data_IF_988675196713
#
_entry.id   IF_988675196713
#
_cell.length_a   1.000
_cell.length_b   1.000
_cell.length_c   1.000
_cell.angle_alpha   90.00
_cell.angle_beta   90.00
_cell.angle_gamma   90.00
#
_symmetry.space_group_name_H-M   'P 1'
#
loop_
_entity.id
_entity.type
_entity.pdbx_description
1 polymer ?
#
# COMPACT_ATOMS: atom_id res chain seq x y z
N UNK A 1 23.97 5.90 -1.84
CA UNK A 1 23.06 6.20 -2.56
C UNK A 1 22.17 6.26 -1.16
N UNK A 2 21.92 7.65 -1.41
CA UNK A 2 21.18 8.40 -0.46
C UNK A 2 19.71 8.05 -0.69
N UNK A 3 19.15 7.35 0.72
CA UNK A 3 17.81 6.87 0.85
C UNK A 3 16.79 7.93 1.42
N UNK A 4 16.28 8.34 0.27
CA UNK A 4 15.26 9.30 0.45
C UNK A 4 14.04 8.85 1.18
N UNK A 5 14.03 9.52 2.14
CA UNK A 5 12.56 8.83 2.51
C UNK A 5 11.35 10.02 2.37
N UNK A 6 10.13 9.25 2.63
CA UNK A 6 8.86 10.48 2.12
C UNK A 6 8.98 11.05 3.73
N UNK A 7 9.21 10.93 4.68
CA UNK A 7 9.07 11.95 5.99
C UNK A 7 10.18 12.94 5.45
N UNK A 8 11.18 12.64 4.75
CA UNK A 8 12.08 14.37 4.38
C UNK A 8 11.01 14.98 3.15
N UNK A 9 9.55 14.70 2.53
CA UNK A 9 9.36 15.38 1.84
C UNK A 9 8.23 16.20 2.59
N UNK A 10 8.04 16.02 4.08
CA UNK A 10 6.76 16.52 4.76
C UNK A 10 7.65 17.52 5.66
N UNK A 11 7.11 18.78 6.16
CA UNK A 11 7.55 19.80 6.84
C UNK A 11 6.84 19.27 8.50
N UNK A 12 7.95 18.83 9.32
CA UNK A 12 7.62 18.10 10.50
C UNK A 12 6.84 19.27 11.61
N UNK A 13 6.77 20.48 11.70
CA UNK A 13 6.23 21.53 12.53
C UNK A 13 4.77 21.58 11.96
N UNK A 14 4.76 22.00 10.91
CA UNK A 14 3.45 22.17 10.24
C UNK A 14 2.56 20.73 9.96
N UNK A 15 2.85 19.62 9.19
CA UNK A 15 2.32 18.40 8.37
C UNK A 15 1.80 18.57 7.41
N UNK A 16 2.41 19.25 6.52
CA UNK A 16 2.15 19.87 5.33
C UNK A 16 3.30 19.09 4.25
N UNK A 17 2.94 19.00 3.02
CA UNK A 17 4.40 19.05 1.86
C UNK A 17 4.80 20.08 1.54
N UNK A 18 5.97 19.12 1.30
CA UNK A 18 6.91 20.55 1.06
C UNK A 18 6.46 20.65 -0.21
N UNK A 19 6.21 21.21 -0.53
CA UNK A 19 5.73 21.71 -2.49
C UNK A 19 6.66 21.51 -3.22
N UNK A 20 7.67 23.07 -2.84
CA UNK A 20 8.42 23.39 -4.05
C UNK A 20 9.60 22.00 -4.79
N UNK A 21 9.61 21.51 -3.09
CA UNK A 21 10.82 20.41 -3.08
C UNK A 21 10.12 19.40 -4.19
N UNK A 22 8.72 18.85 -3.90
CA UNK A 22 8.18 17.44 -4.46
C UNK A 22 8.11 18.04 -5.86
N UNK A 23 7.81 19.31 -6.47
CA UNK A 23 7.16 20.18 -7.54
C UNK A 23 9.11 20.10 -8.80
N UNK A 24 9.72 20.27 -7.55
CA UNK A 24 11.39 20.18 -8.26
C UNK A 24 12.01 18.57 -7.96
N UNK A 25 11.60 17.44 -7.30
CA UNK A 25 11.91 16.10 -7.60
C UNK A 25 11.13 15.27 -8.12
N UNK A 26 9.99 15.57 -8.23
CA UNK A 26 9.31 15.14 -9.63
C UNK A 26 8.77 15.24 -10.54
N UNK A 27 8.18 14.42 -11.49
CA UNK A 27 7.25 14.56 -12.51
C UNK A 27 5.98 15.12 -12.43
N UNK A 28 5.39 16.87 -13.18
CA UNK A 28 4.20 17.46 -12.75
C UNK A 28 2.93 16.28 -12.38
N UNK A 29 2.79 15.17 -13.34
CA UNK A 29 2.12 14.53 -12.92
C UNK A 29 2.06 14.02 -11.63
N UNK A 30 3.11 13.28 -11.30
CA UNK A 30 3.48 12.30 -10.11
C UNK A 30 3.41 13.51 -8.96
N UNK A 31 4.21 14.76 -8.71
CA UNK A 31 3.97 15.81 -7.90
C UNK A 31 2.79 15.96 -7.34
N UNK A 32 1.31 16.40 -8.30
CA UNK A 32 -0.15 16.80 -8.05
C UNK A 32 -0.40 15.12 -7.87
N UNK A 33 0.14 14.19 -7.73
CA UNK A 33 -0.45 12.87 -7.15
C UNK A 33 -0.21 13.26 -5.80
N UNK A 34 0.73 13.26 -5.44
CA UNK A 34 1.69 12.73 -3.99
C UNK A 34 0.82 14.45 -3.15
N UNK A 35 0.57 15.64 -3.69
CA UNK A 35 -0.27 16.63 -2.94
C UNK A 35 -1.30 16.40 -2.41
N UNK A 36 -1.96 15.59 -3.51
CA UNK A 36 -3.32 15.34 -3.15
C UNK A 36 -3.59 14.11 -2.31
N UNK A 37 -2.50 13.33 -1.36
CA UNK A 37 -2.47 12.59 -0.66
C UNK A 37 -2.83 13.31 0.78
N UNK A 38 -3.82 13.42 1.80
CA UNK A 38 -3.98 13.98 3.06
C UNK A 38 -2.85 13.37 3.51
N UNK A 39 -2.25 14.12 4.84
CA UNK A 39 -1.52 13.72 5.63
C UNK A 39 -1.77 13.80 6.95
N UNK A 40 -1.84 12.64 7.83
CA UNK A 40 -1.94 12.30 9.26
C UNK A 40 -1.79 13.62 10.46
N UNK A 41 -2.85 14.25 10.82
CA UNK A 41 -2.71 14.88 11.96
C UNK A 41 -1.91 15.09 12.51
N UNK A 42 -2.26 13.85 13.11
CA UNK A 42 -0.68 13.23 14.30
C UNK A 42 0.11 12.66 13.85
N UNK A 43 1.53 12.88 14.00
CA UNK A 43 2.15 12.23 13.58
C UNK A 43 2.52 10.81 14.32
N UNK A 44 2.75 9.57 14.19
CA UNK A 44 2.52 8.28 13.84
C UNK A 44 3.96 7.73 13.75
N UNK A 45 4.40 7.05 14.15
CA UNK A 45 5.72 5.63 13.24
C UNK A 45 4.88 5.10 12.23
N UNK A 46 5.82 4.75 11.71
CA UNK A 46 4.80 3.80 10.16
C UNK A 46 5.11 2.56 10.94
N UNK A 47 3.51 2.10 10.67
CA UNK A 47 2.88 0.56 11.86
C UNK A 47 2.63 -0.25 10.04
N UNK A 48 2.81 -1.31 10.31
CA UNK A 48 2.12 -2.63 9.78
C UNK A 48 0.88 -2.56 9.22
N UNK A 49 0.22 -1.80 8.57
CA UNK A 49 -1.29 -1.36 8.02
C UNK A 49 -2.05 -3.28 7.47
N UNK A 50 -1.27 -4.09 7.17
CA UNK A 50 -1.84 -5.14 6.75
C UNK A 50 -1.46 -6.05 7.44
N UNK A 51 -2.69 -6.49 9.16
CA UNK A 51 -2.20 -7.42 10.01
C UNK A 51 -3.59 -8.49 9.08
N UNK A 52 -3.21 -9.53 9.16
CA UNK A 52 -4.32 -11.08 9.42
C UNK A 52 -4.23 -12.13 9.34
N UNK A 53 -2.63 -12.38 9.35
CA UNK A 53 -2.28 -13.94 9.68
C UNK A 53 -1.56 -14.00 10.78
N UNK A 54 -2.00 -14.56 11.77
CA UNK A 54 -1.11 -15.39 12.65
C UNK A 54 0.55 -15.58 12.75
N UNK A 55 0.82 -15.66 11.80
CA UNK A 55 2.51 -15.76 11.46
C UNK A 55 3.05 -14.71 10.57
N UNK A 56 2.06 -13.93 11.03
CA UNK A 56 2.49 -12.72 10.50
C UNK A 56 3.19 -12.10 9.01
N UNK A 57 3.06 -13.07 8.06
CA UNK A 57 2.88 -13.23 6.80
C UNK A 57 1.53 -13.00 6.38
N UNK A 58 2.01 -11.65 5.39
CA UNK A 58 0.80 -11.49 4.31
C UNK A 58 0.35 -11.84 2.91
N UNK A 59 -0.09 -12.94 2.81
CA UNK A 59 0.28 -13.50 1.33
C UNK A 59 -0.86 -13.27 0.45
N UNK A 60 -0.94 -13.12 -0.79
CA UNK A 60 -2.60 -12.87 -1.79
C UNK A 60 -3.13 -14.23 -1.03
N UNK A 61 -2.54 -15.37 -0.52
CA UNK A 61 -4.16 -16.07 0.18
C UNK A 61 -4.95 -15.92 1.63
N UNK A 62 -3.94 -15.00 2.34
CA UNK A 62 -4.25 -14.09 3.43
C UNK A 62 -5.50 -13.25 3.06
N UNK A 63 -4.98 -12.23 1.84
CA UNK A 63 -6.07 -11.24 1.90
C UNK A 63 -7.35 -11.78 0.95
N UNK A 64 -7.08 -12.72 0.45
CA UNK A 64 -7.82 -13.44 -0.50
C UNK A 64 -9.06 -13.90 0.83
N UNK A 65 -8.34 -14.56 1.69
CA UNK A 65 -9.29 -15.33 3.16
C UNK A 65 -10.03 -14.23 4.00
N UNK A 66 -9.31 -13.33 4.08
CA UNK A 66 -10.16 -12.02 5.09
C UNK A 66 -11.04 -11.49 4.25
N UNK A 67 -10.75 -11.28 2.46
CA UNK A 67 -12.37 -10.73 1.80
C UNK A 67 -13.18 -11.97 1.87
N UNK A 68 -12.82 -12.72 1.75
CA UNK A 68 -13.98 -13.97 1.93
C UNK A 68 -14.44 -13.86 3.21
N UNK A 69 -14.43 -14.06 4.35
CA UNK A 69 -14.46 -13.55 5.63
C UNK A 69 -15.54 -12.64 6.19
N UNK A 70 -15.06 -11.27 4.96
CA UNK A 70 -15.99 -10.12 4.90
C UNK A 70 -17.08 -9.77 4.18
N UNK A 71 -17.00 -10.81 3.24
CA UNK A 71 -17.98 -10.97 1.91
C UNK A 71 -18.99 -12.75 2.31
N UNK A 72 -19.99 -12.37 2.50
CA UNK A 72 -20.84 -13.76 2.93
C UNK A 72 -21.20 -14.18 1.65
N UNK A 73 -20.74 -13.66 0.25
CA UNK A 73 -20.73 -14.28 -0.79
C UNK A 73 -20.38 -15.83 -1.17
N UNK A 74 -20.72 -16.85 -1.29
CA UNK A 74 -19.89 -18.51 -1.47
C UNK A 74 -19.16 -18.01 -2.67
N UNK A 75 -19.63 -17.16 -4.02
CA UNK A 75 -19.07 -17.38 -5.26
C UNK A 75 -17.48 -16.82 -5.43
N UNK A 76 -16.88 -15.83 -4.47
CA UNK A 76 -15.43 -15.71 -4.21
C UNK A 76 -14.35 -16.78 -4.18
N UNK A 77 -14.90 -18.08 -3.50
CA UNK A 77 -14.30 -19.03 -3.77
C UNK A 77 -14.02 -19.54 -5.28
N UNK A 78 -15.03 -19.48 -6.22
CA UNK A 78 -15.07 -20.52 -7.54
C UNK A 78 -13.96 -19.45 -8.62
N UNK A 79 -13.63 -17.76 -7.97
CA UNK A 79 -12.59 -17.42 -8.74
C UNK A 79 -11.17 -17.72 -8.39
N UNK A 80 -11.03 -18.39 -7.04
CA UNK A 80 -9.89 -17.98 -6.67
C UNK A 80 -9.12 -19.89 -7.15
N UNK A 81 -10.04 -20.75 -7.86
CA UNK A 81 -9.35 -21.76 -8.24
C UNK A 81 -9.01 -21.61 -9.76
N UNK A 82 -9.72 -20.69 -10.45
CA UNK A 82 -9.54 -20.04 -11.88
C UNK A 82 -8.10 -19.26 -12.02
N UNK A 83 -8.20 -18.47 -10.60
CA UNK A 83 -6.68 -17.33 -10.56
C UNK A 83 -5.25 -18.38 -10.25
N UNK A 84 -5.70 -19.63 -9.14
CA UNK A 84 -4.29 -20.09 -8.74
C UNK A 84 -3.81 -20.87 -9.71
N UNK A 85 -4.43 -21.23 -11.06
CA UNK A 85 -3.54 -21.74 -11.78
C UNK A 85 -2.33 -21.09 -12.99
N UNK A 86 -3.65 -19.47 -12.75
CA UNK A 86 -2.82 -18.61 -13.50
C UNK A 86 -1.50 -17.79 -12.60
N UNK A 87 -1.42 -17.68 -11.65
CA UNK A 87 -0.26 -16.79 -10.44
C UNK A 87 0.93 -18.36 -10.23
N UNK A 88 0.74 -19.90 -10.73
CA UNK A 88 1.49 -20.62 -9.82
C UNK A 88 2.35 -20.67 -11.53
N UNK A 89 2.18 -20.43 -12.43
CA UNK A 89 2.47 -20.19 -13.72
C UNK A 89 3.85 -18.99 -14.20
N UNK A 90 3.08 -17.84 -13.24
CA UNK A 90 4.08 -16.88 -13.16
C UNK A 90 5.51 -16.14 -11.99
N UNK A 91 4.77 -17.12 -11.05
CA UNK A 91 5.91 -16.85 -10.10
C UNK A 91 7.17 -18.00 -10.33
N UNK A 92 6.94 -18.99 -10.94
CA UNK A 92 8.17 -19.98 -11.30
C UNK A 92 8.77 -19.82 -12.16
N UNK A 93 9.47 -18.66 -12.31
CA UNK A 93 11.29 -18.42 -12.53
C UNK A 93 12.09 -17.89 -11.57
#
# INVERSE_FOLDING_TARGET
MSDSKVAELINTNSRLWKKELIESTFPKEVADRILRIPLAVDPHDDFLAWSGEPSGEYTVHSAYKLLQSLNEDPRAYALQTNYKGFYKKTMAT
#
